data_IF_303042310569
#
_entry.id   IF_303042310569
#
_cell.length_a   1.000
_cell.length_b   1.000
_cell.length_c   1.000
_cell.angle_alpha   90.00
_cell.angle_beta   90.00
_cell.angle_gamma   90.00
#
_symmetry.space_group_name_H-M   'P 1'
#
loop_
_entity.id
_entity.type
_entity.pdbx_description
1 polymer ?
#
# COMPACT_ATOMS: atom_id res chain seq x y z
N UNK A 1 -18.25 1.05 -23.77
CA UNK A 1 -17.57 0.15 -23.41
C UNK A 1 -16.09 1.14 -23.57
N UNK A 2 -15.38 1.89 -22.07
CA UNK A 2 -14.75 2.63 -21.83
C UNK A 2 -13.60 1.96 -22.75
N UNK A 3 -12.42 2.75 -23.58
CA UNK A 3 -11.37 2.25 -23.72
C UNK A 3 -10.38 2.00 -22.57
N UNK A 4 -10.01 1.52 -21.73
CA UNK A 4 -8.74 1.77 -20.98
C UNK A 4 -7.27 2.54 -21.58
N UNK A 5 -7.41 3.91 -20.94
CA UNK A 5 -6.43 4.06 -21.82
C UNK A 5 -4.73 3.63 -21.23
N UNK A 6 -3.89 3.68 -22.48
CA UNK A 6 -2.79 3.40 -22.05
C UNK A 6 -2.17 3.25 -20.94
N UNK A 7 -2.02 5.06 -20.87
CA UNK A 7 -1.27 5.41 -19.48
C UNK A 7 -2.14 4.63 -18.02
N UNK A 8 -3.28 4.01 -17.68
CA UNK A 8 -3.70 3.49 -16.80
C UNK A 8 -3.12 2.13 -16.47
N UNK A 9 -3.22 1.60 -17.68
CA UNK A 9 -2.45 0.14 -17.90
C UNK A 9 -0.82 0.39 -17.62
N UNK A 10 -0.05 1.00 -17.56
CA UNK A 10 1.46 1.86 -17.56
C UNK A 10 1.21 2.16 -15.89
N UNK A 11 0.19 3.20 -15.59
CA UNK A 11 0.29 3.40 -13.77
C UNK A 11 0.07 1.92 -13.25
N UNK A 12 -1.07 1.00 -13.47
CA UNK A 12 -1.56 -0.10 -12.65
C UNK A 12 -0.02 -1.12 -12.56
N UNK A 13 0.73 -0.83 -13.98
CA UNK A 13 1.98 -1.85 -13.93
C UNK A 13 3.19 -1.20 -13.25
N UNK A 14 3.40 0.19 -13.22
CA UNK A 14 4.37 0.73 -12.38
C UNK A 14 4.06 0.04 -10.80
N UNK A 15 2.73 0.80 -10.33
CA UNK A 15 2.05 0.36 -9.19
C UNK A 15 2.40 -0.98 -8.64
N UNK A 16 1.92 -1.86 -9.80
CA UNK A 16 2.28 -3.68 -9.04
C UNK A 16 4.25 -3.94 -9.41
N UNK A 17 4.61 -3.10 -10.07
CA UNK A 17 6.31 -2.89 -9.36
C UNK A 17 6.70 -2.38 -8.39
N UNK A 18 6.40 -1.58 -8.28
CA UNK A 18 6.69 -0.90 -6.45
C UNK A 18 6.04 -1.68 -5.58
N UNK A 19 4.92 -2.85 -5.82
CA UNK A 19 4.40 -3.49 -4.54
C UNK A 19 5.46 -4.98 -5.21
N UNK A 20 6.32 -5.32 -6.23
CA UNK A 20 7.29 -6.55 -5.96
C UNK A 20 8.21 -6.08 -5.15
N UNK A 21 8.75 -4.39 -5.53
CA UNK A 21 10.58 -3.67 -4.85
C UNK A 21 9.87 -3.76 -3.46
N UNK A 22 8.41 -3.22 -2.69
CA UNK A 22 8.12 -3.73 -1.59
C UNK A 22 8.39 -5.29 -0.91
N UNK A 23 8.31 -6.11 -1.69
CA UNK A 23 8.32 -7.38 -1.12
C UNK A 23 10.26 -7.81 -1.13
N UNK A 24 10.45 -7.53 -2.43
CA UNK A 24 11.97 -7.65 -2.26
C UNK A 24 12.80 -7.06 -0.65
N UNK A 25 12.58 -5.26 -0.77
CA UNK A 25 12.69 -4.64 0.48
C UNK A 25 12.55 -5.49 1.88
N UNK A 26 11.62 -6.25 2.13
CA UNK A 26 10.58 -6.72 3.16
C UNK A 26 11.61 -8.03 2.72
N UNK A 27 12.04 -8.98 2.30
CA UNK A 27 12.49 -9.92 2.71
C UNK A 27 13.89 -10.13 2.36
N UNK A 28 14.87 -9.46 1.99
CA UNK A 28 15.87 -9.77 1.59
C UNK A 28 16.37 -9.30 3.12
N UNK A 29 16.52 -8.45 3.79
CA UNK A 29 17.04 -8.64 5.36
C UNK A 29 17.66 -10.23 5.95
N UNK A 30 16.64 -11.06 5.49
CA UNK A 30 16.64 -12.49 6.06
C UNK A 30 17.66 -13.06 5.59
N UNK A 31 18.33 -12.91 4.37
CA UNK A 31 19.06 -13.35 3.61
C UNK A 31 20.88 -12.40 4.26
N UNK A 32 20.54 -11.71 5.15
CA UNK A 32 21.97 -10.47 5.29
C UNK A 32 21.56 -10.36 6.75
N UNK A 33 20.79 -11.71 7.65
CA UNK A 33 21.34 -11.72 9.48
C UNK A 33 22.57 -11.88 9.49
N UNK A 34 23.47 -12.65 9.25
CA UNK A 34 25.03 -12.41 10.10
C UNK A 34 25.23 -11.48 9.56
N UNK A 35 25.47 -10.40 8.47
CA UNK A 35 26.45 -9.00 8.27
C UNK A 35 26.00 -8.13 8.78
N UNK A 36 24.04 -8.08 9.10
CA UNK A 36 23.46 -7.18 9.83
C UNK A 36 23.44 -7.30 10.82
N UNK A 37 23.57 -8.44 12.09
CA UNK A 37 23.79 -8.92 13.44
C UNK A 37 25.36 -8.09 13.84
N UNK A 38 26.42 -8.39 12.49
CA UNK A 38 28.03 -7.56 13.01
C UNK A 38 28.22 -5.83 12.37
N UNK A 39 26.81 -5.49 11.93
CA UNK A 39 27.34 -4.60 11.32
C UNK A 39 26.65 -3.79 12.42
N UNK A 40 25.30 -3.87 13.00
CA UNK A 40 24.44 -3.14 13.75
C UNK A 40 24.94 -3.15 15.24
N UNK A 41 25.58 -4.72 15.79
CA UNK A 41 26.23 -5.00 16.77
C UNK A 41 25.18 -5.35 17.71
N UNK A 42 24.48 -5.93 17.10
CA UNK A 42 22.92 -6.54 17.76
C UNK A 42 23.01 -8.09 17.54
N UNK A 43 22.62 -8.40 18.83
CA UNK A 43 22.06 -9.82 18.96
C UNK A 43 21.00 -10.55 17.95
N UNK A 44 20.95 -12.06 17.70
CA UNK A 44 19.40 -12.19 16.75
C UNK A 44 17.95 -12.34 17.10
N UNK A 45 17.83 -11.65 18.24
CA UNK A 45 16.75 -10.56 19.24
C UNK A 45 16.77 -9.69 18.88
N UNK A 46 17.70 -8.73 19.15
CA UNK A 46 17.60 -7.12 19.24
C UNK A 46 17.63 -7.29 17.28
N UNK A 47 18.48 -7.96 16.34
CA UNK A 47 18.00 -7.88 14.97
C UNK A 47 16.73 -8.14 14.59
N UNK A 48 16.07 -9.75 15.10
CA UNK A 48 14.41 -9.93 14.72
C UNK A 48 13.50 -8.53 15.34
N UNK A 49 14.22 -7.90 16.52
CA UNK A 49 13.14 -6.91 16.91
C UNK A 49 13.13 -5.51 16.18
N UNK A 50 14.34 -5.71 15.64
CA UNK A 50 14.51 -3.71 14.53
C UNK A 50 13.94 -4.20 12.94
N UNK A 51 13.94 -5.42 12.62
CA UNK A 51 13.46 -5.67 11.18
C UNK A 51 12.02 -6.02 11.61
N UNK A 52 11.20 -6.60 12.61
CA UNK A 52 9.85 -6.40 12.93
C UNK A 52 9.26 -5.35 13.26
N UNK A 53 9.47 -3.87 13.24
CA UNK A 53 9.50 -2.63 13.03
C UNK A 53 8.45 -2.38 11.72
N UNK A 54 9.49 -3.16 10.73
CA UNK A 54 8.42 -3.60 9.50
C UNK A 54 6.73 -3.85 9.78
N UNK A 55 6.68 -4.41 10.45
CA UNK A 55 5.32 -5.20 10.58
C UNK A 55 4.46 -4.35 11.47
N UNK A 56 4.93 -3.70 12.48
CA UNK A 56 4.82 -3.12 13.53
C UNK A 56 4.24 -1.83 12.50
N UNK A 57 4.31 -0.72 12.36
CA UNK A 57 4.17 0.03 11.09
C UNK A 57 3.53 -0.34 10.37
N UNK A 58 3.61 -1.65 9.25
CA UNK A 58 2.98 -2.06 7.81
C UNK A 58 1.21 -1.56 8.28
N UNK A 59 0.85 -2.20 9.37
CA UNK A 59 -0.23 -3.09 10.17
C UNK A 59 -1.49 -2.10 10.54
N UNK A 60 -0.64 -0.96 11.39
CA UNK A 60 -1.59 0.29 11.72
C UNK A 60 -1.77 1.19 10.55
N UNK A 61 -0.85 1.55 9.56
CA UNK A 61 -0.81 2.50 8.53
C UNK A 61 -1.81 1.56 7.28
N UNK A 62 -1.98 0.45 7.43
CA UNK A 62 -2.95 -0.24 6.79
C UNK A 62 -4.07 0.20 6.56
N UNK A 63 -4.50 0.76 7.68
CA UNK A 63 -6.08 1.41 7.93
C UNK A 63 -5.68 3.58 7.66
N UNK A 64 -4.66 4.01 7.80
CA UNK A 64 -4.22 4.86 7.53
C UNK A 64 -4.68 4.99 6.31
N UNK A 65 -3.97 4.42 5.20
CA UNK A 65 -3.52 4.02 4.06
C UNK A 65 -5.20 4.19 2.88
N UNK A 66 -5.72 3.38 3.69
CA UNK A 66 -7.11 3.21 3.41
C UNK A 66 -8.29 4.05 2.87
N UNK A 67 -7.63 5.30 4.17
CA UNK A 67 -8.68 6.51 4.74
C UNK A 67 -8.27 7.36 3.58
N UNK A 68 -6.62 7.62 3.49
CA UNK A 68 -5.73 8.86 2.69
C UNK A 68 -6.07 8.51 1.55
N UNK A 69 -5.95 7.12 0.81
CA UNK A 69 -6.40 6.67 -0.35
C UNK A 69 -7.66 7.10 -0.95
N UNK A 70 -8.62 7.20 -0.10
CA UNK A 70 -10.09 7.94 -0.48
C UNK A 70 -10.60 9.49 -0.33
N UNK A 71 -9.35 9.89 0.86
CA UNK A 71 -9.67 11.57 0.26
C UNK A 71 -8.68 12.40 -0.23
N UNK A 72 -7.23 11.54 -0.22
CA UNK A 72 -6.48 12.05 -1.12
C UNK A 72 -5.76 11.58 -2.86
N UNK A 73 -6.48 10.31 -2.99
CA UNK A 73 -6.06 9.77 -3.76
C UNK A 73 -5.32 9.08 -4.06
N UNK A 74 -4.84 8.26 -5.41
CA UNK A 74 -3.79 7.33 -5.27
C UNK A 74 -2.39 8.24 -5.84
N UNK A 75 -2.73 9.38 -6.52
CA UNK A 75 -1.96 9.77 -7.16
C UNK A 75 -0.72 10.69 -5.98
N UNK A 76 -0.95 11.23 -5.49
CA UNK A 76 -0.21 11.76 -3.53
C UNK A 76 -0.24 10.76 -3.00
N UNK A 77 -0.99 9.83 -2.26
CA UNK A 77 -0.46 8.83 -1.59
C UNK A 77 0.55 7.49 -2.00
N UNK A 78 0.53 6.97 -3.36
CA UNK A 78 1.58 6.01 -3.44
C UNK A 78 3.16 6.57 -3.41
N UNK A 79 2.76 7.73 -4.62
CA UNK A 79 4.37 8.28 -4.72
C UNK A 79 5.23 8.62 -3.24
N UNK A 80 3.96 9.33 -1.73
CA UNK A 80 4.45 9.49 -0.82
C UNK A 80 4.80 8.72 -0.03
N UNK A 81 4.47 7.20 -0.47
CA UNK A 81 4.44 5.70 0.22
C UNK A 81 5.87 5.29 -0.37
N UNK A 82 5.99 5.15 -1.66
CA UNK A 82 7.34 4.70 -1.92
C UNK A 82 8.42 5.68 -1.69
N UNK A 83 8.40 7.38 -1.65
CA UNK A 83 9.43 7.99 -1.29
C UNK A 83 9.72 7.51 0.14
N UNK A 84 9.02 7.47 0.74
CA UNK A 84 9.10 6.94 2.45
C UNK A 84 9.84 5.30 2.28
N UNK A 85 9.24 4.66 1.74
CA UNK A 85 10.21 3.02 1.28
C UNK A 85 11.46 3.44 1.29
N UNK A 86 11.83 4.37 -0.09
CA UNK A 86 13.18 4.59 -0.66
C UNK A 86 14.07 5.53 0.33
N UNK A 87 13.81 6.45 1.22
CA UNK A 87 14.47 7.24 2.10
C UNK A 87 14.26 6.50 3.52
N UNK A 88 13.54 5.47 3.91
CA UNK A 88 13.48 4.64 4.63
C UNK A 88 14.78 3.24 4.23
N UNK A 89 14.97 2.77 3.07
CA UNK A 89 16.40 2.15 2.69
C UNK A 89 17.51 2.66 2.63
N UNK A 90 17.57 3.85 2.72
CA UNK A 90 18.56 5.03 2.55
C UNK A 90 19.03 5.36 4.15
N UNK A 91 18.04 5.18 4.82
CA UNK A 91 18.29 5.40 6.66
C UNK A 91 18.75 3.68 7.10
N UNK A 92 18.28 2.63 6.68
CA UNK A 92 19.12 1.69 6.65
C UNK A 92 20.63 0.99 6.52
N UNK A 93 20.89 1.91 5.19
CA UNK A 93 22.16 1.40 4.65
C UNK A 93 23.22 2.25 5.75
N UNK A 94 22.90 3.00 6.64
CA UNK A 94 23.62 3.80 7.29
C UNK A 94 24.70 3.55 8.24
N UNK A 95 24.35 2.18 8.11
CA UNK A 95 24.99 0.80 9.88
C UNK A 95 24.47 1.61 11.04
N UNK A 96 23.74 2.34 11.44
CA UNK A 96 23.09 2.89 12.72
C UNK A 96 21.86 2.08 13.14
N UNK A 97 21.91 1.81 14.25
CA UNK A 97 20.62 0.85 14.71
C UNK A 97 19.37 1.79 14.80
N UNK A 98 19.86 3.14 15.16
CA UNK A 98 18.46 3.81 15.71
C UNK A 98 18.00 4.44 13.72
N UNK A 99 19.18 4.73 13.40
CA UNK A 99 18.59 5.21 11.89
C UNK A 99 17.90 4.07 10.97
N UNK A 100 18.30 2.80 11.54
CA UNK A 100 18.07 1.45 10.54
C UNK A 100 16.64 1.32 11.01
N UNK A 101 16.19 1.66 12.29
CA UNK A 101 15.07 1.15 13.08
C UNK A 101 13.88 1.98 12.67
N UNK A 102 14.32 3.44 12.99
CA UNK A 102 13.28 4.75 11.98
C UNK A 102 13.26 4.07 10.19
N UNK A 103 14.50 3.69 9.50
CA UNK A 103 14.25 3.61 8.56
C UNK A 103 13.11 2.30 8.29
N UNK A 104 13.07 1.03 8.69
CA UNK A 104 12.58 -0.36 8.88
C UNK A 104 10.80 0.07 9.29
N UNK A 105 10.83 1.60 10.11
CA UNK A 105 9.23 1.64 10.36
C UNK A 105 8.80 2.51 9.29
N UNK A 106 9.62 3.21 8.53
CA UNK A 106 9.36 4.05 7.20
C UNK A 106 8.99 3.12 6.20
N UNK A 107 9.75 2.07 5.92
CA UNK A 107 9.54 1.37 4.98
C UNK A 107 8.42 0.44 5.36
N UNK A 108 7.92 -0.02 6.92
CA UNK A 108 6.75 -0.56 6.71
C UNK A 108 5.05 0.41 6.22
N UNK A 109 5.35 1.52 7.46
CA UNK A 109 4.34 2.42 6.80
C UNK A 109 4.20 3.23 5.46
N UNK A 110 5.46 3.28 4.54
CA UNK A 110 5.16 3.31 2.95
C UNK A 110 4.68 1.61 2.37
N UNK A 111 5.35 1.38 2.53
CA UNK A 111 5.03 -0.30 2.08
C UNK A 111 3.32 -0.75 1.82
N UNK A 112 2.74 -0.24 3.01
CA UNK A 112 1.40 -0.51 2.44
C UNK A 112 0.55 -0.14 1.47
N UNK A 113 1.19 1.60 0.89
CA UNK A 113 0.45 2.00 -0.37
C UNK A 113 0.74 1.09 -1.55
N UNK A 114 1.49 0.53 -1.83
CA UNK A 114 1.83 -0.37 -2.69
C UNK A 114 0.64 -1.33 -2.99
N UNK A 115 0.50 -2.29 -2.48
CA UNK A 115 -0.83 -3.40 -2.67
C UNK A 115 -2.03 -2.54 -2.78
N UNK A 116 -2.49 -1.34 -1.71
CA UNK A 116 -3.84 -0.50 -1.42
C UNK A 116 -4.04 0.21 -3.09
N UNK A 117 -3.06 0.56 -2.78
CA UNK A 117 -2.75 1.65 -4.85
C UNK A 117 -3.29 1.00 -5.85
N UNK A 118 -2.11 -0.22 -6.18
CA UNK A 118 -2.42 -0.98 -7.23
C UNK A 118 -3.63 -1.52 -7.10
N UNK A 119 -4.68 -2.25 -6.12
CA UNK A 119 -5.95 -2.69 -5.87
C UNK A 119 -7.11 -1.54 -6.41
N UNK A 120 -6.57 -0.72 -5.45
CA UNK A 120 -7.55 0.88 -5.89
C UNK A 120 -7.78 1.39 -7.35
N UNK A 121 -6.60 1.36 -8.27
CA UNK A 121 -6.46 1.74 -9.60
C UNK A 121 -6.73 0.52 -10.27
N UNK A 122 -7.28 -0.47 -10.07
CA UNK A 122 -7.28 -1.59 -10.85
C UNK A 122 -8.80 -1.76 -10.50
N UNK A 123 -9.80 -1.51 -9.28
CA UNK A 123 -11.22 -0.81 -8.87
C UNK A 123 -11.57 -0.10 -9.56
N UNK A 124 -10.85 1.15 -10.06
CA UNK A 124 -11.34 2.48 -10.56
C UNK A 124 -11.81 2.30 -11.60
N UNK A 125 -10.27 2.15 -12.17
CA UNK A 125 -10.25 2.22 -13.81
C UNK A 125 -10.14 1.27 -14.94
N UNK A 126 -10.83 -0.11 -14.21
CA UNK A 126 -10.88 -0.92 -15.11
C UNK A 126 -12.33 -1.48 -15.04
N UNK A 127 -13.07 -2.37 -16.16
CA UNK A 127 -14.08 -3.00 -15.79
C UNK A 127 -13.97 -4.06 -14.46
N UNK A 128 -14.92 -3.84 -13.75
CA UNK A 128 -15.46 -5.12 -12.95
C UNK A 128 -15.06 -6.30 -13.30
N UNK A 129 -15.32 -7.17 -14.10
CA UNK A 129 -14.63 -7.89 -14.82
C UNK A 129 -12.89 -8.59 -14.71
N UNK A 130 -12.43 -7.73 -14.50
CA UNK A 130 -10.75 -7.79 -15.03
C UNK A 130 -10.54 -7.47 -13.66
N UNK A 131 -10.87 -6.42 -12.77
CA UNK A 131 -10.69 -5.97 -11.67
C UNK A 131 -9.95 -7.30 -10.47
N UNK A 132 -10.64 -8.15 -10.52
CA UNK A 132 -10.01 -8.99 -9.73
C UNK A 132 -8.46 -9.93 -10.46
N UNK A 133 -8.97 -10.00 -11.56
CA UNK A 133 -7.54 -10.44 -12.27
C UNK A 133 -6.42 -9.74 -11.89
N UNK A 134 -6.39 -8.25 -12.24
CA UNK A 134 -5.79 -7.58 -11.94
C UNK A 134 -5.26 -7.52 -10.49
N UNK A 135 -6.12 -7.64 -9.72
CA UNK A 135 -5.61 -7.47 -7.70
C UNK A 135 -4.55 -8.90 -7.78
N UNK A 136 -5.32 -9.97 -8.39
CA UNK A 136 -4.55 -11.20 -8.56
C UNK A 136 -3.17 -11.37 -9.31
N UNK A 137 -2.64 -10.46 -10.13
CA UNK A 137 -1.57 -10.20 -10.74
C UNK A 137 -0.64 -9.36 -9.74
N UNK A 138 -1.29 -8.44 -9.09
CA UNK A 138 -1.02 -7.20 -8.67
C UNK A 138 -0.23 -8.59 -7.08
N UNK A 139 -0.59 -9.37 -6.91
CA UNK A 139 -0.38 -10.67 -5.58
C UNK A 139 0.58 -10.94 -6.24
N UNK A 140 0.77 -11.63 -7.40
CA UNK A 140 1.94 -12.80 -7.78
C UNK A 140 2.83 -11.44 -7.82
N UNK A 141 2.86 -10.56 -8.72
CA UNK A 141 4.52 -9.37 -8.15
C UNK A 141 4.84 -9.44 -6.93
N UNK A 142 3.96 -9.18 -5.76
CA UNK A 142 4.51 -9.07 -4.78
C UNK A 142 4.94 -10.38 -4.54
N UNK A 143 4.65 -11.71 -4.39
CA UNK A 143 5.28 -12.95 -4.30
C UNK A 143 6.25 -12.95 -5.22
N UNK A 144 6.44 -12.71 -5.93
CA UNK A 144 7.74 -12.85 -6.78
C UNK A 144 8.92 -12.01 -6.27
N UNK A 145 8.59 -10.53 -6.09
CA UNK A 145 9.70 -9.98 -5.23
C UNK A 145 9.65 -10.68 -4.02
N UNK A 146 8.94 -11.50 -3.30
CA UNK A 146 9.69 -11.66 -1.71
C UNK A 146 10.74 -13.43 -2.68
N UNK A 147 9.80 -14.02 -3.22
CA UNK A 147 11.16 -14.63 -4.07
C UNK A 147 12.72 -14.41 -4.48
N UNK A 148 12.15 -13.12 -5.26
CA UNK A 148 13.56 -12.27 -5.55
C UNK A 148 14.25 -11.78 -4.42
N UNK A 149 13.96 -11.60 -3.46
CA UNK A 149 14.35 -10.80 -2.22
C UNK A 149 15.38 -11.79 -1.45
N UNK A 150 14.73 -13.03 -1.56
CA UNK A 150 15.41 -14.83 -0.53
C UNK A 150 16.48 -15.19 -2.14
N UNK A 151 16.15 -15.00 -3.25
CA UNK A 151 17.19 -16.25 -4.21
C UNK A 151 17.97 -15.38 -5.01
N UNK A 152 18.13 -14.16 -5.25
CA UNK A 152 19.24 -12.91 -5.96
C UNK A 152 19.77 -12.13 -5.13
N UNK A 153 19.02 -12.25 -3.83
CA UNK A 153 20.30 -11.30 -3.15
C UNK A 153 21.55 -11.96 -1.86
N UNK A 154 21.34 -13.35 -2.09
CA UNK A 154 22.36 -14.25 -1.59
C UNK A 154 23.52 -14.34 -2.96
N UNK A 155 23.17 -14.94 -4.00
CA UNK A 155 24.27 -14.73 -5.06
C UNK A 155 24.30 -12.86 -5.15
N UNK A 156 24.01 -11.98 -4.83
CA UNK A 156 24.52 -10.81 -5.21
C UNK A 156 25.62 -10.46 -4.24
N UNK A 157 24.90 -10.70 -2.86
CA UNK A 157 25.52 -10.68 -1.58
C UNK A 157 27.28 -11.30 -2.10
N UNK A 158 27.34 -12.92 -2.41
CA UNK A 158 28.18 -13.43 -2.55
C UNK A 158 29.32 -13.17 -3.68
N UNK A 159 29.09 -12.13 -4.48
CA UNK A 159 29.42 -11.68 -5.34
C UNK A 159 30.53 -10.36 -5.18
N UNK A 160 30.24 -10.51 -3.95
CA UNK A 160 30.87 -9.10 -3.42
C UNK A 160 30.26 -7.84 -2.94
N UNK A 161 28.96 -7.63 -3.10
CA UNK A 161 28.29 -6.45 -3.07
C UNK A 161 28.03 -5.93 -1.21
N UNK A 162 28.63 -5.22 -0.93
CA UNK A 162 28.22 -4.89 0.20
C UNK A 162 26.94 -4.61 0.91
N UNK A 163 26.30 -5.41 2.16
CA UNK A 163 24.39 -4.88 2.34
C UNK A 163 24.39 -3.61 2.02
N UNK A 164 25.07 -2.47 3.07
CA UNK A 164 24.70 -1.24 2.62
C UNK A 164 25.01 -0.83 0.96
N UNK A 165 25.49 -1.00 0.17
CA UNK A 165 25.67 -1.22 -1.00
C UNK A 165 24.38 -1.05 -1.96
N UNK A 166 23.85 -2.34 -1.13
CA UNK A 166 22.52 -2.90 -1.58
C UNK A 166 21.25 -2.39 -1.41
N UNK A 167 21.27 -1.42 0.40
CA UNK A 167 20.04 -1.02 0.57
C UNK A 167 20.17 0.69 0.03
N UNK A 168 21.32 1.16 0.01
CA UNK A 168 21.59 2.67 -1.01
C UNK A 168 20.54 2.20 -2.11
N UNK A 169 21.43 1.19 -3.02
CA UNK A 169 20.60 0.79 -4.13
C UNK A 169 19.20 1.03 -4.43
N UNK A 170 18.50 0.50 -3.16
CA UNK A 170 17.16 0.14 -2.77
C UNK A 170 16.77 1.29 -2.50
N UNK A 171 17.40 2.14 -2.05
CA UNK A 171 17.00 3.41 -1.44
C UNK A 171 16.65 4.72 -2.84
N UNK A 172 17.47 4.45 -3.93
CA UNK A 172 17.39 5.25 -4.78
C UNK A 172 16.24 4.57 -5.86
N UNK A 173 16.38 3.07 -6.06
CA UNK A 173 15.38 2.57 -6.85
C UNK A 173 13.85 2.65 -6.27
N UNK A 174 13.49 3.19 -4.44
CA UNK A 174 12.55 3.53 -4.63
C UNK A 174 12.01 4.99 -4.50
N UNK A 175 12.96 5.93 -4.34
CA UNK A 175 13.07 7.54 -5.01
C UNK A 175 12.86 7.70 -6.72
N UNK A 176 13.67 6.99 -7.19
CA UNK A 176 13.09 6.92 -8.82
C UNK A 176 11.74 5.92 -8.57
N UNK A 177 10.68 5.28 -8.40
CA UNK A 177 9.93 5.05 -8.50
C UNK A 177 8.70 6.09 -7.72
N UNK A 178 9.34 6.31 -6.72
CA UNK A 178 8.41 7.85 -6.15
C UNK A 178 7.95 8.43 -7.22
N UNK A 179 9.13 8.82 -8.10
CA UNK A 179 8.76 10.32 -8.75
C UNK A 179 8.46 9.48 -10.10
N UNK A 180 8.56 8.54 -10.59
CA UNK A 180 8.20 7.83 -12.04
C UNK A 180 6.34 7.49 -11.52
N UNK A 181 6.38 7.73 -10.09
CA UNK A 181 4.52 7.00 -9.91
C UNK A 181 3.56 8.40 -9.40
N UNK A 182 4.12 9.40 -9.27
CA UNK A 182 4.19 10.95 -9.00
C UNK A 182 3.73 11.58 -10.77
N UNK A 183 4.09 11.33 -11.57
CA UNK A 183 3.87 11.57 -13.26
C UNK A 183 3.11 10.86 -13.89
N UNK A 184 2.80 9.29 -13.19
CA UNK A 184 2.43 8.35 -14.22
C UNK A 184 0.55 8.30 -13.96
N UNK A 185 0.61 8.48 -12.51
CA UNK A 185 -0.40 8.63 -11.43
C UNK A 185 -1.54 9.61 -12.35
N UNK A 186 -2.60 9.31 -12.87
CA UNK A 186 -4.02 10.16 -13.24
C UNK A 186 -4.06 10.90 -12.01
N UNK A 187 -4.64 12.62 -12.29
CA UNK A 187 -4.87 13.56 -11.64
C UNK A 187 -6.65 13.20 -11.97
N UNK A 188 -7.20 12.10 -10.82
CA UNK A 188 -8.79 11.47 -10.61
C UNK A 188 -9.44 12.34 -9.80
N UNK A 189 -9.82 12.83 -10.08
CA UNK A 189 -11.33 13.54 -8.47
C UNK A 189 -11.78 12.08 -8.12
N UNK A 190 -11.50 11.91 -7.01
CA UNK A 190 -12.41 10.45 -5.97
C UNK A 190 -13.51 10.77 -6.27
N UNK A 191 -14.47 9.51 -7.05
CA UNK A 191 -15.72 9.50 -6.67
C UNK A 191 -16.01 9.12 -5.10
N UNK A 192 -16.68 10.08 -4.60
CA UNK A 192 -16.95 9.87 -3.74
C UNK A 192 -18.26 8.82 -3.02
N UNK A 193 -17.34 8.09 -3.02
CA UNK A 193 -17.89 6.63 -3.35
C UNK A 193 -19.40 6.71 -2.24
N UNK A 194 -20.52 7.01 -2.78
CA UNK A 194 -21.46 6.75 -1.87
C UNK A 194 -21.72 4.84 -1.68
N UNK A 195 -21.81 4.70 -0.95
CA UNK A 195 -21.47 3.46 -0.10
C UNK A 195 -22.72 2.54 -0.94
N UNK A 196 -22.61 1.64 -1.54
CA UNK A 196 -23.44 0.59 -2.39
C UNK A 196 -24.42 0.00 -0.89
N UNK A 197 -25.71 0.95 -0.89
CA UNK A 197 -26.76 0.91 0.04
C UNK A 197 -27.14 1.95 0.94
N UNK A 198 -26.24 2.78 0.95
CA UNK A 198 -26.48 4.52 1.61
C UNK A 198 -27.79 5.07 0.89
N UNK A 199 -27.90 5.21 -0.62
CA UNK A 199 -29.13 5.20 -0.95
C UNK A 199 -30.46 4.49 -1.05
N UNK A 200 -30.04 3.20 -0.93
CA UNK A 200 -31.14 2.25 -0.55
C UNK A 200 -31.93 2.44 0.64
N UNK A 201 -30.51 2.44 1.81
CA UNK A 201 -30.75 2.64 3.55
C UNK A 201 -31.44 3.79 3.47
N UNK A 202 -31.34 4.75 3.10
CA UNK A 202 -31.96 6.36 2.93
C UNK A 202 -33.10 6.36 2.40
N UNK A 203 -33.51 5.60 1.16
CA UNK A 203 -35.06 5.35 0.78
C UNK A 203 -35.71 4.63 1.45
N UNK A 204 -35.30 3.21 2.06
CA UNK A 204 -35.94 2.29 3.36
C UNK A 204 -36.47 3.31 4.25
N UNK A 205 -35.66 4.02 4.93
CA UNK A 205 -35.72 4.87 6.31
C UNK A 205 -36.70 5.86 6.15
N UNK A 206 -36.61 6.78 5.04
CA UNK A 206 -37.43 7.66 4.80
C UNK A 206 -39.04 6.95 4.07
N UNK A 207 -38.97 6.25 3.81
CA UNK A 207 -40.21 5.33 3.37
C UNK A 207 -40.17 5.07 4.41
N UNK A 208 -40.16 4.13 5.86
CA UNK A 208 -40.40 3.72 6.73
C UNK A 208 -41.07 4.86 7.70
N UNK A 209 -40.61 6.17 7.53
CA UNK A 209 -40.90 7.28 8.68
C UNK A 209 -41.62 7.80 7.62
N UNK A 210 -42.30 7.86 6.61
CA UNK A 210 -43.43 8.02 5.94
C UNK A 210 -44.55 7.67 6.33
N UNK A 211 -44.51 6.62 6.15
CA UNK A 211 -45.45 5.27 6.40
C UNK A 211 -45.97 5.32 7.88
N UNK A 212 -44.93 5.35 8.63
CA UNK A 212 -45.11 5.65 10.23
C UNK A 212 -46.21 7.16 10.91
N UNK A 213 -45.59 8.23 9.79
CA UNK A 213 -46.18 9.85 10.00
C UNK A 213 -48.23 9.54 9.42
N UNK A 214 -47.58 8.52 8.33
CA UNK A 214 -48.99 8.36 8.03
C UNK A 214 -50.45 7.87 8.65
N UNK A 215 -49.36 6.84 9.77
CA UNK A 215 -49.99 5.40 10.66
C UNK A 215 -50.52 6.73 11.91
N UNK A 216 -49.88 7.50 12.31
CA UNK A 216 -50.04 7.86 13.41
C UNK A 216 -51.24 9.41 13.10
N UNK A 217 -51.03 9.74 11.74
CA UNK A 217 -52.56 10.69 11.54
C UNK A 217 -53.78 10.42 11.24
N UNK A 218 -53.63 8.68 10.66
CA UNK A 218 -54.29 8.09 11.18
C UNK A 218 -55.65 7.58 12.40
N UNK A 219 -54.75 7.12 13.24
CA UNK A 219 -55.42 7.66 14.50
C UNK A 219 -55.38 8.65 15.51
N UNK A 220 -54.72 9.44 15.01
CA UNK A 220 -55.34 10.91 15.54
C UNK A 220 -56.77 11.42 15.16
N UNK A 221 -56.95 10.92 13.98
CA UNK A 221 -58.27 11.51 13.27
C UNK A 221 -59.67 10.43 13.89
N UNK A 222 -59.43 9.52 14.62
CA UNK A 222 -60.17 8.35 15.10
C UNK A 222 -60.82 8.83 16.42
N UNK A 223 -60.22 9.82 17.55
CA UNK A 223 -60.45 10.79 18.84
C UNK A 223 -61.44 11.84 18.40
N UNK A 224 -61.90 12.36 17.06
CA UNK A 224 -63.09 12.91 17.13
C UNK A 224 -64.77 12.83 16.76
N UNK A 225 -64.83 11.42 17.30
CA UNK A 225 -66.02 10.93 17.27
C UNK A 225 -66.62 10.70 18.54
#
# INVERSE_FOLDING_TARGET
>A
MARTSRTVVVAWLVTSLYYFYQYVARSAPAVMMPQLGEAFGLTAAGLAGLLGLFYFAYSPFSLVAGVAMDQLGARLTVPIGAAAMGVGALLFATGDPTMASIGRFLQGAGGVFALIGASFLAATNFPASRAATLIGATQMMGMAGGSAGQFLVGPIMSSGMSWSRFWMLMGVVGIVLAVLLYFLLPNREVPVATAPGASATRSRISMKLSNASCAIASVSGLRNF
#
